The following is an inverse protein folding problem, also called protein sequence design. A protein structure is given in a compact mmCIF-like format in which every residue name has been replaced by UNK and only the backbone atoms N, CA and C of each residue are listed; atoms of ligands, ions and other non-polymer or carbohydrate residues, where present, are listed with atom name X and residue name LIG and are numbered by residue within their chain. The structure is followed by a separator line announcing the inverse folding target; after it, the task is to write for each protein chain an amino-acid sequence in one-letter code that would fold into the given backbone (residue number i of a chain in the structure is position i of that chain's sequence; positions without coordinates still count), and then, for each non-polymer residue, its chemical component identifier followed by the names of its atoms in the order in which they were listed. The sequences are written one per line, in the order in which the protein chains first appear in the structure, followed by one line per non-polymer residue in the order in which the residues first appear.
data_IF_614263226913
#
_entry.id   IF_614263226913
#
_cell.length_a   1.000
_cell.length_b   1.000
_cell.length_c   1.000
_cell.angle_alpha   90.00
_cell.angle_beta   90.00
_cell.angle_gamma   90.00
#
_symmetry.space_group_name_H-M   'P 1'
#
loop_
_entity.id
_entity.type
_entity.pdbx_description
1 polymer ?
#
# COMPACT_ATOMS: atom_id res chain seq x y z
N UNK A 1 -14.72 71.31 36.86
CA UNK A 1 -15.94 70.19 36.85
C UNK A 1 -15.73 69.63 35.12
N UNK A 2 -15.38 68.52 35.81
CA UNK A 2 -15.36 67.34 33.87
C UNK A 2 -17.06 66.97 33.47
N UNK A 3 -16.72 67.04 32.29
CA UNK A 3 -18.15 66.93 31.67
C UNK A 3 -18.63 65.33 31.13
N UNK A 4 -19.63 65.41 31.85
CA UNK A 4 -20.27 64.39 32.34
C UNK A 4 -19.98 63.47 30.82
N UNK A 5 -20.23 64.18 29.34
CA UNK A 5 -19.75 62.97 28.36
C UNK A 5 -18.58 62.89 27.91
N UNK A 6 -17.46 63.13 29.00
CA UNK A 6 -16.06 62.77 28.83
C UNK A 6 -15.80 61.64 29.44
N UNK A 7 -16.69 62.01 31.08
CA UNK A 7 -16.66 60.88 31.64
C UNK A 7 -17.29 59.69 31.13
N UNK A 8 -18.10 59.53 30.63
CA UNK A 8 -19.01 58.53 29.67
C UNK A 8 -18.39 57.93 28.62
N UNK A 9 -17.56 58.70 27.90
CA UNK A 9 -16.69 58.33 26.62
C UNK A 9 -15.56 57.12 27.17
N UNK A 10 -14.83 57.78 28.47
CA UNK A 10 -13.30 56.94 28.62
C UNK A 10 -14.20 55.85 29.55
N UNK A 11 -15.17 55.68 30.17
CA UNK A 11 -16.02 54.55 31.07
C UNK A 11 -16.01 53.77 29.43
N UNK A 12 -16.83 53.88 28.03
CA UNK A 12 -17.13 52.87 26.73
C UNK A 12 -15.68 52.38 26.80
N UNK A 13 -14.93 53.22 26.59
CA UNK A 13 -13.59 52.71 26.36
C UNK A 13 -12.80 52.15 26.69
N UNK A 14 -12.95 52.29 28.63
CA UNK A 14 -12.17 51.37 29.21
C UNK A 14 -13.12 50.10 29.15
N UNK A 15 -14.18 49.82 29.16
CA UNK A 15 -15.07 48.76 28.98
C UNK A 15 -14.72 48.15 27.47
N UNK A 16 -14.68 48.83 26.48
CA UNK A 16 -14.37 48.50 24.77
C UNK A 16 -12.99 47.42 25.21
N UNK A 17 -11.82 48.16 25.26
CA UNK A 17 -10.82 47.67 25.76
C UNK A 17 -10.81 46.67 26.45
N UNK A 18 -11.73 46.55 27.65
CA UNK A 18 -11.74 45.23 28.65
C UNK A 18 -12.20 43.71 27.96
N UNK A 19 -13.27 44.20 26.81
CA UNK A 19 -13.63 42.98 26.33
C UNK A 19 -12.97 42.83 24.76
N UNK A 20 -11.77 43.25 24.47
CA UNK A 20 -10.13 43.17 23.75
C UNK A 20 -9.91 42.59 23.64
N UNK A 21 -9.26 41.99 25.51
CA UNK A 21 -8.27 41.79 25.98
C UNK A 21 -8.27 39.67 25.98
N UNK A 22 -9.65 39.17 26.23
CA UNK A 22 -9.44 38.27 25.77
C UNK A 22 -9.89 37.12 24.76
N UNK A 23 -9.51 37.88 23.35
CA UNK A 23 -9.59 37.00 22.20
C UNK A 23 -8.03 36.89 21.93
N UNK A 24 -6.81 37.02 22.99
CA UNK A 24 -5.45 36.83 22.00
C UNK A 24 -5.49 35.44 22.77
N UNK A 25 -5.94 34.91 23.46
CA UNK A 25 -5.65 33.94 24.35
C UNK A 25 -5.68 32.42 23.72
N UNK A 26 -6.60 32.56 22.54
CA UNK A 26 -6.95 31.09 21.87
C UNK A 26 -5.71 30.76 20.56
N UNK A 27 -5.04 31.31 20.47
CA UNK A 27 -3.78 31.54 19.72
C UNK A 27 -2.66 31.35 19.48
N UNK A 28 -2.66 30.84 21.37
CA UNK A 28 -1.15 30.00 21.74
C UNK A 28 -0.71 28.92 21.48
N UNK A 29 -0.12 28.28 20.09
CA UNK A 29 0.35 27.22 19.85
C UNK A 29 0.59 25.93 20.59
N UNK A 30 1.44 26.39 21.40
CA UNK A 30 1.57 25.69 22.43
C UNK A 30 0.68 25.19 23.27
N UNK A 31 -0.94 25.88 23.95
CA UNK A 31 -1.76 25.52 24.74
C UNK A 31 -2.26 24.08 23.68
N UNK A 32 -2.87 23.87 22.67
CA UNK A 32 -3.55 23.23 22.14
C UNK A 32 -2.68 22.04 21.48
N UNK A 33 -1.14 22.18 21.70
CA UNK A 33 -0.70 21.00 21.52
C UNK A 33 -0.46 19.70 22.18
N UNK A 34 -0.86 18.77 21.48
CA UNK A 34 -0.80 17.14 22.50
C UNK A 34 0.04 17.06 23.01
N UNK A 35 0.35 16.42 24.15
CA UNK A 35 2.05 15.82 24.89
C UNK A 35 2.38 14.81 24.29
N UNK A 36 1.31 14.07 23.52
CA UNK A 36 1.62 12.94 22.66
C UNK A 36 1.69 12.84 21.28
N UNK A 37 1.50 14.18 20.33
CA UNK A 37 1.93 14.25 19.43
C UNK A 37 3.00 14.48 19.05
N UNK A 38 3.83 13.92 18.13
CA UNK A 38 5.34 14.37 17.72
C UNK A 38 4.84 16.01 17.19
N UNK A 39 6.21 16.71 17.22
CA UNK A 39 5.87 18.38 16.50
C UNK A 39 6.47 18.10 14.55
N UNK A 40 5.90 19.43 14.05
CA UNK A 40 6.45 18.97 12.95
C UNK A 40 8.23 18.84 12.60
N UNK A 41 9.08 19.27 13.74
CA UNK A 41 10.30 19.03 13.55
C UNK A 41 11.01 17.87 14.33
N UNK A 42 9.97 17.35 15.18
CA UNK A 42 10.46 15.79 15.81
C UNK A 42 9.79 14.89 14.72
N UNK A 43 8.73 15.43 13.83
CA UNK A 43 8.25 14.33 12.94
C UNK A 43 9.19 14.26 11.50
N UNK A 44 9.86 15.18 11.23
CA UNK A 44 10.80 15.30 10.50
C UNK A 44 12.67 14.99 11.14
N UNK A 45 12.87 14.69 12.21
CA UNK A 45 14.21 14.13 12.92
C UNK A 45 13.76 12.61 12.75
N UNK A 46 14.88 11.67 12.44
CA UNK A 46 14.44 10.62 11.91
C UNK A 46 13.69 10.35 11.03
N UNK A 47 13.67 10.98 10.23
CA UNK A 47 12.55 10.47 9.20
C UNK A 47 10.94 9.61 9.50
N UNK A 48 10.41 10.12 10.43
CA UNK A 48 9.39 9.41 10.88
C UNK A 48 8.40 9.38 10.10
N UNK A 49 8.14 10.91 9.51
CA UNK A 49 7.00 10.73 8.15
C UNK A 49 7.29 9.78 7.08
N UNK A 50 8.67 9.35 7.06
CA UNK A 50 9.24 8.90 5.51
C UNK A 50 8.93 7.20 5.87
N UNK A 51 8.92 7.18 7.71
CA UNK A 51 8.54 5.57 7.78
C UNK A 51 7.40 5.31 7.89
N UNK A 52 6.72 6.22 8.48
CA UNK A 52 5.05 6.09 8.76
C UNK A 52 4.58 5.89 7.21
N UNK A 53 4.94 6.73 5.93
CA UNK A 53 4.20 6.53 4.91
C UNK A 53 4.49 5.31 4.31
N UNK A 54 5.48 4.80 4.31
CA UNK A 54 6.16 3.35 3.95
C UNK A 54 5.89 1.85 4.62
N UNK A 55 5.51 2.22 6.21
CA UNK A 55 4.98 1.18 6.98
C UNK A 55 3.48 1.21 6.35
N UNK A 56 2.53 2.50 6.38
CA UNK A 56 1.27 2.31 5.65
C UNK A 56 1.49 1.59 4.45
N UNK A 57 2.33 2.09 3.56
CA UNK A 57 2.43 1.42 2.28
C UNK A 57 2.17 -0.22 2.32
N UNK A 58 3.43 -0.74 3.25
CA UNK A 58 3.12 -2.32 3.35
C UNK A 58 1.93 -2.75 4.06
N UNK A 59 1.47 -2.35 4.81
CA UNK A 59 0.21 -2.73 4.93
C UNK A 59 -0.99 -2.93 3.72
N UNK A 60 -0.87 -1.93 2.89
CA UNK A 60 -1.68 -2.42 1.37
C UNK A 60 -1.06 -3.31 0.73
N UNK A 61 0.22 -4.31 0.80
CA UNK A 61 0.99 -4.98 -0.18
C UNK A 61 -0.57 -6.56 -0.36
N UNK A 62 -0.60 -6.51 1.17
CA UNK A 62 -1.55 -7.61 1.29
C UNK A 62 -2.96 -6.94 2.36
N UNK A 63 -3.89 -6.76 2.17
CA UNK A 63 -4.98 -5.40 2.63
C UNK A 63 -4.96 -6.64 4.41
N UNK A 64 -5.01 -6.05 4.99
CA UNK A 64 -5.20 -6.30 6.60
C UNK A 64 -7.11 -6.60 7.32
N UNK A 65 -7.56 -5.40 6.23
CA UNK A 65 -9.00 -5.73 6.67
C UNK A 65 -9.83 -6.69 5.49
N UNK A 66 -10.77 -7.50 6.67
CA UNK A 66 -11.09 -8.45 6.32
C UNK A 66 -12.06 -8.25 4.61
N UNK A 67 -12.91 -7.38 4.84
CA UNK A 67 -13.46 -7.20 3.38
C UNK A 67 -12.72 -7.09 2.22
N UNK A 68 -11.67 -6.22 2.49
CA UNK A 68 -11.13 -5.55 1.17
C UNK A 68 -9.62 -7.34 0.65
N UNK A 69 -9.33 -7.76 1.73
CA UNK A 69 -8.90 -9.00 1.90
C UNK A 69 -10.09 -10.37 0.53
N UNK A 70 -10.73 -10.29 1.51
CA UNK A 70 -11.86 -10.88 0.79
C UNK A 70 -12.06 -10.83 -0.81
N UNK A 71 -12.23 -9.87 -0.76
CA UNK A 71 -12.66 -9.55 -2.52
C UNK A 71 -11.24 -9.24 -3.52
N UNK A 72 -10.41 -9.10 -2.72
CA UNK A 72 -9.40 -8.83 -3.76
C UNK A 72 -8.81 -10.37 -3.59
N UNK A 73 -8.94 -11.31 -2.55
CA UNK A 73 -8.01 -12.31 -2.94
C UNK A 73 -9.02 -13.56 -3.67
N UNK A 74 -10.62 -13.25 -3.50
CA UNK A 74 -11.95 -13.96 -4.23
C UNK A 74 -11.39 -14.11 -5.63
N UNK A 75 -11.29 -12.55 -6.53
CA UNK A 75 -10.65 -12.56 -7.57
C UNK A 75 -9.46 -12.46 -8.46
N UNK A 76 -8.10 -12.43 -7.30
CA UNK A 76 -7.16 -12.56 -7.85
C UNK A 76 -6.84 -14.16 -7.62
N UNK A 77 -7.44 -14.96 -7.63
CA UNK A 77 -7.39 -16.13 -7.59
C UNK A 77 -8.52 -17.68 -6.62
N UNK A 78 -8.87 -16.70 -5.18
CA UNK A 78 -9.37 -18.01 -4.69
C UNK A 78 -10.79 -18.55 -4.69
N UNK A 79 -11.50 -17.77 -5.36
CA UNK A 79 -12.83 -17.75 -5.65
C UNK A 79 -12.99 -18.03 -7.25
N UNK A 80 -12.46 -17.06 -7.96
CA UNK A 80 -12.18 -17.30 -9.23
C UNK A 80 -11.67 -18.48 -9.95
N UNK A 81 -10.40 -18.79 -9.15
CA UNK A 81 -9.54 -19.75 -9.59
C UNK A 81 -10.11 -21.04 -9.05
N UNK A 82 -11.43 -21.26 -8.09
CA UNK A 82 -11.97 -22.53 -7.66
C UNK A 82 -11.21 -22.65 -6.69
N UNK A 83 -10.37 -22.26 -5.71
CA UNK A 83 -9.83 -22.56 -4.34
C UNK A 83 -11.11 -22.80 -3.73
N UNK A 84 -11.53 -21.61 -3.47
CA UNK A 84 -12.94 -21.15 -2.50
C UNK A 84 -13.98 -21.18 -3.14
N UNK A 85 -15.18 -21.62 -1.80
CA UNK A 85 -16.49 -21.86 -1.71
C UNK A 85 -17.18 -20.79 -0.74
N UNK A 86 -18.14 -19.51 -1.78
CA UNK A 86 -19.06 -18.91 -0.55
C UNK A 86 -19.92 -19.69 -0.27
N UNK A 87 -20.05 -20.32 0.72
CA UNK A 87 -20.94 -20.82 1.85
C UNK A 87 -22.41 -20.58 2.26
N UNK A 88 -22.14 -19.13 2.10
CA UNK A 88 -23.65 -18.29 3.08
C UNK A 88 -25.19 -18.62 1.60
N UNK A 89 -25.88 -19.70 1.97
CA UNK A 89 -27.09 -20.03 1.26
C UNK A 89 -28.34 -18.75 1.08
N UNK A 90 -27.98 -17.84 1.78
CA UNK A 90 -29.18 -16.28 1.61
C UNK A 90 -28.06 -15.53 -0.12
N UNK A 91 -27.06 -15.83 0.30
CA UNK A 91 -26.10 -14.98 -0.91
C UNK A 91 -26.69 -15.36 -2.25
N UNK A 92 -27.26 -14.65 -3.26
CA UNK A 92 -27.92 -15.21 -4.47
C UNK A 92 -26.65 -14.53 -5.57
N UNK A 93 -25.90 -13.28 -4.98
CA UNK A 93 -24.62 -12.98 -5.65
C UNK A 93 -23.48 -13.26 -4.71
N UNK A 94 -22.15 -14.45 -6.02
CA UNK A 94 -20.89 -15.04 -5.24
C UNK A 94 -20.25 -15.00 -6.37
N UNK A 95 -18.55 -14.78 -5.21
CA UNK A 95 -17.55 -14.91 -6.59
C UNK A 95 -17.54 -16.43 -7.19
N UNK A 96 -17.67 -17.46 -6.54
CA UNK A 96 -17.78 -18.39 -6.79
C UNK A 96 -18.61 -19.24 -7.61
N UNK A 97 -19.81 -18.30 -8.18
CA UNK A 97 -20.78 -18.61 -9.54
C UNK A 97 -20.23 -17.19 -10.48
N UNK A 98 -19.17 -16.73 -10.44
CA UNK A 98 -19.24 -15.48 -11.28
C UNK A 98 -19.93 -14.48 -11.35
N UNK A 99 -20.82 -14.41 -10.27
CA UNK A 99 -21.99 -13.45 -9.81
C UNK A 99 -21.55 -12.54 -9.28
N UNK A 100 -20.52 -11.71 -8.48
CA UNK A 100 -20.59 -10.39 -7.60
C UNK A 100 -21.24 -9.33 -7.47
N UNK A 101 -22.04 -8.92 -6.10
CA UNK A 101 -22.13 -7.52 -6.36
C UNK A 101 -21.22 -6.48 -6.96
N UNK A 102 -21.54 -5.25 -7.40
CA UNK A 102 -20.42 -4.40 -7.94
C UNK A 102 -20.08 -3.65 -6.95
N UNK A 103 -20.38 -3.27 -6.16
CA UNK A 103 -20.11 -2.70 -5.39
C UNK A 103 -18.33 -4.03 -4.46
N UNK A 104 -18.83 -5.41 -4.77
CA UNK A 104 -17.63 -5.65 -4.11
C UNK A 104 -16.23 -5.85 -4.95
N UNK A 105 -16.96 -5.75 -6.31
CA UNK A 105 -15.70 -6.03 -8.02
C UNK A 105 -15.30 -4.43 -7.77
N UNK A 106 -15.73 -3.33 -6.88
CA UNK A 106 -14.81 -1.76 -7.25
C UNK A 106 -13.91 -1.67 -6.40
N UNK A 107 -14.44 -2.23 -5.02
CA UNK A 107 -13.24 -1.94 -3.45
C UNK A 107 -11.65 -2.16 -4.10
N UNK A 108 -11.60 -4.09 -4.51
CA UNK A 108 -10.23 -4.19 -4.84
C UNK A 108 -9.37 -3.32 -5.73
N UNK A 109 -10.09 -2.50 -6.84
CA UNK A 109 -9.74 -1.27 -7.82
C UNK A 109 -9.34 -0.04 -7.03
N UNK A 110 -10.83 0.77 -6.12
CA UNK A 110 -10.31 1.93 -5.87
C UNK A 110 -9.77 1.92 -4.94
N UNK A 111 -9.94 0.74 -3.67
CA UNK A 111 -9.18 1.35 -2.39
C UNK A 111 -7.78 1.22 -2.77
N UNK A 112 -6.70 0.45 -3.20
CA UNK A 112 -5.80 0.35 -3.52
C UNK A 112 -5.25 1.80 -3.95
N UNK A 113 -5.80 2.39 -4.81
CA UNK A 113 -4.95 3.42 -5.58
C UNK A 113 -5.23 4.62 -4.87
N UNK A 114 -6.83 4.46 -4.19
CA UNK A 114 -6.93 5.72 -2.79
C UNK A 114 -6.23 5.94 -1.57
N UNK A 115 -5.89 4.70 -1.41
CA UNK A 115 -5.16 4.60 0.09
C UNK A 115 -3.21 4.54 -0.14
N UNK A 116 -3.19 4.13 -1.57
CA UNK A 116 -1.57 3.91 -1.68
C UNK A 116 -0.83 5.63 -2.12
N UNK A 117 -1.64 6.06 -3.70
CA UNK A 117 -1.09 6.99 -4.00
C UNK A 117 -0.74 8.41 -3.57
N UNK A 118 -1.72 8.66 -1.93
CA UNK A 118 -1.24 10.11 -0.97
C UNK A 118 -0.24 9.21 -0.48
N UNK A 119 0.28 8.07 -0.05
CA UNK A 119 0.94 8.03 0.75
C UNK A 119 2.44 8.22 0.43
N UNK A 120 2.46 7.83 -1.10
CA UNK A 120 3.10 7.25 -2.18
C UNK A 120 4.16 8.91 -2.40
N UNK A 121 2.79 10.19 -3.08
CA UNK A 121 3.00 11.39 -3.10
C UNK A 121 3.80 11.88 -1.88
N UNK A 122 3.38 11.34 -0.73
CA UNK A 122 4.23 12.51 0.69
C UNK A 122 5.12 11.75 0.69
N UNK A 123 5.54 11.14 0.54
CA UNK A 123 7.03 10.43 1.09
C UNK A 123 7.84 10.99 -0.44
N UNK A 124 7.24 11.14 -1.68
CA UNK A 124 8.02 11.88 -3.08
C UNK A 124 8.85 12.97 -2.11
N UNK A 125 7.64 13.91 -1.46
CA UNK A 125 7.70 15.75 -1.26
C UNK A 125 8.57 15.36 0.02
N UNK A 126 8.83 14.55 0.82
CA UNK A 126 9.44 14.56 2.11
C UNK A 126 10.49 14.34 2.68
N UNK A 127 11.23 13.41 1.39
CA UNK A 127 12.50 12.74 1.16
C UNK A 127 13.45 12.79 -0.08
N UNK A 128 14.83 12.88 -0.24
CA UNK A 128 15.25 13.00 -1.40
C UNK A 128 16.38 11.33 -1.32
N UNK A 129 15.98 10.90 0.14
CA UNK A 129 17.07 9.59 0.49
C UNK A 129 17.04 8.80 -0.29
N UNK A 130 17.51 8.08 -1.67
CA UNK A 130 17.39 7.27 -2.25
C UNK A 130 17.05 6.05 -2.04
N UNK A 131 17.59 5.85 -1.33
CA UNK A 131 17.11 4.05 -0.42
C UNK A 131 15.69 4.12 -0.13
N UNK A 132 15.32 5.01 0.38
CA UNK A 132 13.92 5.35 1.32
C UNK A 132 12.80 5.38 -0.31
N UNK A 133 13.10 5.77 -0.84
CA UNK A 133 12.53 6.07 -2.61
C UNK A 133 12.52 4.89 -3.18
N UNK A 134 13.25 4.08 -3.17
CA UNK A 134 13.57 2.85 -3.88
C UNK A 134 12.78 2.22 -3.14
N UNK A 135 12.22 1.90 -1.80
CA UNK A 135 11.34 1.19 -0.86
C UNK A 135 10.12 2.04 -1.46
N UNK A 136 9.98 2.72 -1.47
CA UNK A 136 8.24 3.17 -1.77
C UNK A 136 7.69 2.78 -3.25
N UNK A 137 9.18 2.69 -3.94
CA UNK A 137 9.11 2.43 -5.64
C UNK A 137 8.35 1.04 -5.57
N UNK A 138 9.41 0.17 -5.10
CA UNK A 138 8.93 -1.38 -5.20
C UNK A 138 7.77 -2.00 -4.10
N UNK A 139 7.17 -1.11 -3.38
CA UNK A 139 5.75 -1.22 -2.62
C UNK A 139 5.20 -0.53 -3.54
N UNK A 140 4.93 0.35 -4.19
CA UNK A 140 3.99 0.25 -5.30
C UNK A 140 3.54 -0.47 -6.36
N UNK A 141 5.00 -0.86 -6.55
CA UNK A 141 4.72 -2.18 -8.01
C UNK A 141 4.23 -3.18 -7.42
N UNK A 142 4.45 -3.79 -5.82
CA UNK A 142 3.86 -4.58 -5.58
C UNK A 142 2.29 -4.61 -4.82
N UNK A 143 1.95 -3.61 -4.76
CA UNK A 143 0.54 -3.15 -4.39
C UNK A 143 -0.62 -2.96 -5.96
N UNK A 144 0.16 -2.52 -7.00
CA UNK A 144 -0.41 -2.11 -8.03
C UNK A 144 -0.59 -3.33 -9.48
N UNK A 145 0.77 -4.10 -9.31
CA UNK A 145 0.10 -5.26 -10.22
C UNK A 145 -0.83 -6.34 -10.05
N UNK A 146 -0.89 -6.35 -8.41
CA UNK A 146 -2.25 -7.12 -8.21
C UNK A 146 -3.23 -6.84 -8.66
N UNK A 147 -3.57 -5.13 -8.62
CA UNK A 147 -4.92 -4.44 -9.78
C UNK A 147 -4.40 -4.56 -10.89
N UNK A 148 -3.47 -4.86 -11.36
CA UNK A 148 -3.42 -4.73 -13.15
C UNK A 148 -3.64 -6.51 -13.43
N UNK A 149 -3.29 -7.34 -12.23
CA UNK A 149 -3.44 -8.47 -12.25
C UNK A 149 -4.89 -9.27 -12.57
N UNK A 150 -5.94 -8.28 -11.79
CA UNK A 150 -7.41 -8.59 -11.76
C UNK A 150 -8.16 -7.82 -13.11
N UNK A 151 -7.58 -6.77 -12.85
CA UNK A 151 -8.40 -5.67 -13.96
C UNK A 151 -7.96 -5.36 -15.28
N UNK A 152 -6.64 -5.96 -15.52
CA UNK A 152 -6.35 -5.25 -16.91
C UNK A 152 -5.48 -4.00 -17.22
N UNK A 153 -5.70 -3.25 -18.00
CA UNK A 153 -5.35 -1.66 -17.96
C UNK A 153 -5.59 -1.30 -16.77
N UNK A 154 -5.16 -0.25 -16.50
CA UNK A 154 -5.40 0.56 -15.18
C UNK A 154 -4.43 2.16 -15.23
N UNK A 155 -4.92 3.12 -14.66
CA UNK A 155 -4.35 4.05 -13.96
C UNK A 155 -3.08 3.93 -13.76
N UNK A 156 -1.79 4.45 -14.03
CA UNK A 156 -0.76 3.94 -13.64
C UNK A 156 0.62 4.79 -14.36
N UNK A 157 1.22 4.92 -15.61
CA UNK A 157 2.01 5.96 -15.54
C UNK A 157 2.15 6.82 -14.94
N UNK A 158 0.82 7.86 -15.99
CA UNK A 158 0.49 9.13 -15.27
C UNK A 158 0.17 9.75 -13.91
N UNK A 159 -0.13 8.45 -12.69
CA UNK A 159 -0.46 8.87 -11.58
C UNK A 159 0.09 9.73 -11.01
N UNK A 160 1.27 10.23 -11.02
CA UNK A 160 2.22 11.23 -10.45
C UNK A 160 2.33 12.57 -11.05
N UNK A 161 1.92 12.37 -12.56
CA UNK A 161 1.56 13.54 -13.13
C UNK A 161 1.05 14.74 -12.59
N UNK A 162 1.88 15.81 -11.66
CA UNK A 162 1.29 16.93 -11.05
C UNK A 162 0.55 18.10 -12.02
N UNK A 163 0.45 17.34 -12.93
CA UNK A 163 -0.70 18.45 -13.87
C UNK A 163 -2.43 17.95 -13.50
N UNK A 164 -2.90 17.78 -12.62
CA UNK A 164 -4.56 17.68 -12.18
C UNK A 164 -4.60 18.56 -11.63
N UNK A 165 -3.98 20.08 -11.56
CA UNK A 165 -4.93 21.25 -11.13
C UNK A 165 -5.60 22.00 -12.63
N UNK A 166 -6.13 21.23 -13.61
CA UNK A 166 -7.01 21.56 -14.39
C UNK A 166 -8.42 21.08 -14.59
N UNK A 167 -8.62 21.16 -15.48
CA UNK A 167 -10.26 20.68 -15.34
C UNK A 167 -10.44 19.03 -15.66
N UNK A 168 -9.59 18.31 -16.00
CA UNK A 168 -9.62 16.88 -16.70
C UNK A 168 -8.82 16.35 -15.66
N UNK A 169 -9.61 15.80 -14.36
CA UNK A 169 -9.12 15.28 -13.57
C UNK A 169 -8.93 13.03 -13.88
N UNK A 170 -9.36 13.31 -14.90
CA UNK A 170 -9.05 11.84 -15.49
C UNK A 170 -7.87 11.58 -15.67
N UNK A 171 -7.41 10.41 -15.02
CA UNK A 171 -5.78 10.16 -15.49
C UNK A 171 -5.97 8.70 -16.21
N UNK A 172 -5.23 8.94 -17.81
CA UNK A 172 -5.70 7.68 -18.75
C UNK A 172 -5.20 6.45 -18.29
N UNK A 173 -5.89 5.47 -18.76
CA UNK A 173 -5.12 3.56 -18.09
C UNK A 173 -4.65 3.65 -19.30
N UNK A 174 -3.35 2.83 -18.57
CA UNK A 174 -2.61 2.43 -19.50
C UNK A 174 -2.74 0.68 -19.41
N UNK A 175 -2.47 0.61 -20.58
CA UNK A 175 -2.67 -1.52 -21.47
C UNK A 175 -1.95 -2.11 -20.13
N UNK A 176 -2.19 -3.32 -20.42
CA UNK A 176 -1.74 -4.23 -19.02
C UNK A 176 -0.30 -4.56 -19.36
N UNK A 177 0.31 -4.51 -20.72
CA UNK A 177 1.86 -3.99 -21.18
C UNK A 177 2.54 -3.13 -20.33
N UNK A 178 1.83 -2.03 -20.85
CA UNK A 178 2.25 -1.16 -20.37
C UNK A 178 2.76 -0.96 -18.96
N UNK A 179 1.99 -1.26 -17.98
CA UNK A 179 2.15 -1.38 -16.83
C UNK A 179 3.16 -2.39 -16.38
N UNK A 180 3.24 -3.54 -17.06
CA UNK A 180 3.82 -4.33 -16.43
C UNK A 180 5.64 -3.53 -16.87
N UNK A 181 5.77 -3.51 -17.74
CA UNK A 181 6.68 -2.30 -19.06
C UNK A 181 7.82 -1.56 -17.86
N UNK A 182 6.34 -0.87 -17.72
CA UNK A 182 7.10 0.64 -16.32
C UNK A 182 6.68 0.02 -15.50
N UNK A 183 6.63 -1.01 -14.69
CA UNK A 183 6.84 -1.61 -13.48
C UNK A 183 7.78 -2.58 -13.13
N UNK A 184 8.35 -3.25 -14.64
CA UNK A 184 9.76 -3.65 -14.87
C UNK A 184 10.78 -2.70 -14.13
N UNK A 185 11.24 -1.68 -15.46
CA UNK A 185 11.69 -0.50 -15.38
C UNK A 185 11.86 0.12 -13.86
N UNK A 186 10.60 0.30 -13.29
CA UNK A 186 10.49 0.68 -12.00
C UNK A 186 11.74 -0.01 -10.97
N UNK A 187 11.03 -1.81 -10.99
CA UNK A 187 11.91 -2.74 -10.19
C UNK A 187 13.73 -2.66 -10.48
N UNK A 188 14.13 -2.74 -11.81
CA UNK A 188 15.39 -2.37 -12.41
C UNK A 188 15.80 -1.06 -11.63
N UNK A 189 15.59 0.17 -11.44
CA UNK A 189 15.83 1.33 -10.93
C UNK A 189 16.03 1.50 -9.59
N UNK A 190 14.64 0.73 -8.87
CA UNK A 190 15.35 0.91 -7.25
C UNK A 190 16.40 -0.71 -7.06
N UNK A 191 16.39 -1.57 -7.42
CA UNK A 191 17.25 -2.67 -7.89
C UNK A 191 18.80 -1.92 -7.71
N UNK A 192 19.27 -0.89 -8.41
CA UNK A 192 20.32 0.21 -9.08
C UNK A 192 20.52 0.12 -8.00
N UNK A 193 19.66 1.30 -7.23
CA UNK A 193 19.72 2.32 -6.19
C UNK A 193 20.20 1.69 -5.05
N UNK A 194 19.66 0.26 -4.73
CA UNK A 194 19.88 -0.65 -3.51
C UNK A 194 21.38 -1.19 -3.51
N UNK A 195 22.21 -1.67 -5.17
CA UNK A 195 22.86 -2.00 -5.00
C UNK A 195 23.81 -1.35 -4.75
N UNK A 196 23.73 0.32 -5.53
CA UNK A 196 24.50 1.36 -5.26
C UNK A 196 25.14 1.59 -3.77
N UNK A 197 24.23 0.99 -2.78
CA UNK A 197 23.86 1.36 -1.33
C UNK A 197 23.62 0.13 -0.40
N UNK A 198 24.51 -0.96 -1.01
CA UNK A 198 24.66 -2.45 -0.40
C UNK A 198 24.64 -2.45 0.95
N UNK A 199 26.15 -1.37 0.88
CA UNK A 199 27.32 -1.51 1.99
C UNK A 199 27.01 -0.62 3.14
N UNK A 200 25.88 -0.08 3.41
CA UNK A 200 25.29 0.65 4.12
C UNK A 200 24.62 -0.04 5.19
N UNK A 201 24.67 0.39 6.64
CA UNK A 201 24.25 -0.11 7.85
C UNK A 201 22.71 -0.29 8.24
N UNK A 202 22.07 -1.91 7.70
CA UNK A 202 20.89 -2.04 8.24
C UNK A 202 20.10 -1.11 9.04
N UNK A 203 20.56 -0.48 10.34
CA UNK A 203 20.45 0.74 11.56
C UNK A 203 19.62 1.68 10.64
N UNK A 204 20.45 2.32 9.71
CA UNK A 204 19.76 3.36 8.88
C UNK A 204 18.84 3.60 8.84
N UNK A 205 18.27 2.11 8.25
CA UNK A 205 16.95 2.25 7.50
C UNK A 205 15.91 1.17 8.32
N UNK A 206 16.56 0.57 9.36
CA UNK A 206 15.65 -0.20 10.65
C UNK A 206 14.42 0.21 11.23
N UNK A 207 14.35 1.85 11.15
CA UNK A 207 12.94 2.21 11.49
C UNK A 207 12.01 2.65 10.59
N UNK A 208 12.70 2.75 9.26
CA UNK A 208 12.00 3.18 7.94
C UNK A 208 10.46 2.01 7.60
N UNK A 209 10.79 0.70 7.75
CA UNK A 209 10.15 -0.30 7.06
C UNK A 209 10.19 -1.64 7.86
N UNK A 210 9.32 -2.35 8.23
CA UNK A 210 9.01 -3.07 8.74
C UNK A 210 8.85 -4.83 8.51
N UNK A 211 9.35 -4.89 6.80
CA UNK A 211 9.35 -6.16 6.03
C UNK A 211 11.12 -6.77 6.66
N UNK A 212 11.91 -6.19 6.24
CA UNK A 212 13.31 -6.45 6.41
C UNK A 212 13.59 -5.54 7.15
N UNK A 213 13.73 -4.69 7.88
CA UNK A 213 14.12 -3.65 8.94
C UNK A 213 15.74 -3.48 8.21
N UNK A 214 15.82 -2.72 7.29
CA UNK A 214 16.70 -1.86 6.16
C UNK A 214 17.43 -2.91 6.06
N UNK A 215 17.50 -4.35 5.75
CA UNK A 215 18.02 -5.33 5.30
C UNK A 215 17.83 -5.40 3.45
N UNK A 216 19.14 -4.88 2.98
CA UNK A 216 19.12 -4.00 1.47
C UNK A 216 18.94 -5.36 0.75
N UNK A 217 20.19 -6.57 1.60
CA UNK A 217 20.30 -7.60 0.17
C UNK A 217 18.85 -8.45 0.46
N UNK A 218 18.16 -8.58 1.49
CA UNK A 218 17.13 -9.05 1.78
C UNK A 218 15.52 -7.94 0.40
N UNK A 219 15.97 -7.13 0.65
CA UNK A 219 15.18 -6.04 0.15
C UNK A 219 15.09 -6.58 -1.82
N UNK A 220 16.89 -6.71 -2.44
CA UNK A 220 17.33 -6.88 -3.55
C UNK A 220 16.67 -8.46 -4.09
N UNK A 221 17.07 -9.30 -3.15
CA UNK A 221 16.21 -10.60 -3.72
C UNK A 221 14.68 -10.60 -3.46
N UNK A 222 13.81 -9.64 -2.89
CA UNK A 222 12.65 -9.73 -3.19
C UNK A 222 12.01 -8.83 -4.57
N UNK A 223 12.91 -7.80 -4.83
CA UNK A 223 12.96 -7.11 -6.11
C UNK A 223 12.64 -8.02 -7.69
N UNK A 224 14.17 -8.91 -7.07
CA UNK A 224 14.41 -9.96 -8.32
C UNK A 224 12.99 -11.09 -8.24
N UNK A 225 12.59 -11.77 -6.75
CA UNK A 225 11.35 -12.61 -6.66
C UNK A 225 10.40 -11.39 -7.99
N UNK A 226 9.78 -10.74 -7.24
CA UNK A 226 9.04 -9.62 -8.07
C UNK A 226 9.23 -9.20 -9.37
N UNK A 227 10.69 -9.26 -10.27
CA UNK A 227 10.58 -9.36 -11.64
C UNK A 227 10.23 -10.58 -12.33
N UNK A 228 11.03 -11.65 -11.62
CA UNK A 228 10.71 -13.03 -11.72
C UNK A 228 8.74 -13.51 -11.84
N UNK A 229 8.06 -13.14 -10.45
CA UNK A 229 7.01 -12.95 -10.78
C UNK A 229 6.18 -12.50 -11.75
N UNK A 230 6.52 -11.09 -12.38
CA UNK A 230 6.13 -10.35 -13.68
C UNK A 230 6.30 -11.28 -14.75
N UNK A 231 7.52 -11.27 -14.70
CA UNK A 231 7.74 -12.53 -16.09
C UNK A 231 6.71 -13.66 -16.70
N UNK A 232 6.81 -14.24 -15.50
CA UNK A 232 5.88 -15.75 -15.22
C UNK A 232 4.51 -15.31 -15.90
N UNK A 233 4.02 -14.03 -15.71
CA UNK A 233 3.09 -13.51 -16.11
C UNK A 233 2.88 -13.23 -17.58
N UNK A 234 3.93 -12.74 -17.76
CA UNK A 234 4.47 -12.50 -19.62
C UNK A 234 4.48 -13.43 -20.22
N UNK A 235 4.77 -15.01 -19.63
CA UNK A 235 5.32 -16.00 -20.62
C UNK A 235 4.34 -16.74 -22.00
N UNK A 236 3.22 -16.22 -21.60
CA UNK A 236 2.03 -16.47 -22.94
C UNK A 236 1.76 -15.58 -24.31
N UNK A 237 2.52 -14.05 -23.46
CA UNK A 237 1.95 -13.38 -24.51
C UNK A 237 3.32 -12.68 -25.25
N UNK A 238 4.43 -12.91 -24.13
CA UNK A 238 5.64 -12.62 -25.16
C UNK A 238 6.65 -13.37 -24.23
N UNK A 239 6.89 -15.08 -24.85
CA UNK A 239 7.74 -15.87 -24.11
C UNK A 239 9.06 -15.16 -23.90
N UNK A 240 9.84 -14.46 -25.20
CA UNK A 240 10.88 -14.48 -25.30
C UNK A 240 11.69 -13.28 -24.41
N UNK A 241 10.65 -12.24 -24.33
CA UNK A 241 11.08 -11.29 -23.15
C UNK A 241 11.21 -11.36 -21.74
N UNK A 242 9.93 -12.53 -21.61
CA UNK A 242 9.42 -13.63 -20.02
C UNK A 242 10.59 -14.19 -19.46
N UNK A 243 10.96 -15.07 -20.41
CA UNK A 243 11.91 -15.89 -20.43
C UNK A 243 13.87 -14.92 -20.15
N UNK A 244 13.92 -13.68 -20.90
CA UNK A 244 14.83 -13.14 -20.77
C UNK A 244 14.96 -12.57 -19.62
N UNK A 245 13.92 -11.69 -18.88
CA UNK A 245 13.49 -11.54 -17.62
C UNK A 245 13.60 -12.13 -16.44
N UNK A 246 13.70 -13.25 -16.31
CA UNK A 246 12.98 -14.45 -15.72
C UNK A 246 14.42 -15.16 -14.98
N UNK A 247 15.34 -15.30 -16.50
CA UNK A 247 16.83 -15.38 -16.29
C UNK A 247 18.08 -14.59 -15.41
N UNK A 248 17.41 -13.40 -15.77
CA UNK A 248 18.30 -12.38 -15.43
C UNK A 248 17.80 -12.24 -13.59
N UNK A 249 16.67 -12.48 -13.24
CA UNK A 249 16.22 -12.36 -11.95
C UNK A 249 17.17 -13.44 -11.11
N UNK A 250 16.56 -14.49 -11.52
CA UNK A 250 16.99 -15.59 -11.24
C UNK A 250 18.93 -16.14 -10.78
N UNK A 251 19.03 -15.71 -11.54
CA UNK A 251 21.15 -15.37 -11.74
C UNK A 251 21.22 -14.09 -10.86
N UNK A 252 20.29 -12.93 -10.27
CA UNK A 252 20.57 -11.93 -9.82
C UNK A 252 20.28 -12.32 -8.09
N UNK A 253 19.58 -13.89 -8.14
CA UNK A 253 19.39 -14.27 -6.62
C UNK A 253 18.27 -13.73 -6.77
N UNK A 254 17.06 -14.92 -6.30
CA UNK A 254 15.54 -14.80 -5.74
C UNK A 254 15.46 -15.27 -4.30
N UNK A 255 14.48 -14.91 -3.58
CA UNK A 255 14.05 -15.80 -2.49
C UNK A 255 14.09 -17.17 -2.66
N UNK A 256 14.61 -17.95 -1.88
CA UNK A 256 15.27 -19.33 -2.28
C UNK A 256 14.36 -20.10 -0.78
N UNK A 257 14.43 -19.44 0.28
CA UNK A 257 14.25 -19.52 1.62
C UNK A 257 13.20 -19.33 2.28
N UNK A 258 12.80 -19.28 3.65
CA UNK A 258 11.77 -18.98 3.94
C UNK A 258 12.32 -18.02 5.65
N UNK A 259 13.78 -17.66 5.19
CA UNK A 259 14.56 -16.82 5.67
C UNK A 259 14.37 -15.52 4.97
N UNK A 260 14.40 -15.82 3.44
CA UNK A 260 14.25 -14.57 2.98
C UNK A 260 12.94 -13.97 2.91
N UNK A 261 11.62 -14.93 3.46
CA UNK A 261 10.43 -14.29 3.49
C UNK A 261 9.88 -12.86 3.89
N UNK A 262 9.47 -11.97 3.04
CA UNK A 262 8.58 -10.32 3.88
C UNK A 262 7.25 -11.02 3.99
N UNK A 263 7.94 -10.66 5.50
CA UNK A 263 7.30 -10.74 6.56
C UNK A 263 5.97 -9.86 7.14
N UNK A 264 4.83 -9.32 7.35
CA UNK A 264 4.32 -7.91 7.65
C UNK A 264 4.25 -8.79 9.18
N UNK A 265 4.59 -8.42 10.66
CA UNK A 265 3.61 -8.57 11.42
C UNK A 265 2.49 -7.18 11.49
N UNK A 266 1.32 -8.23 11.68
CA UNK A 266 0.26 -7.29 12.16
C UNK A 266 -0.51 -7.87 13.46
N UNK A 267 -0.94 -6.68 14.28
CA UNK A 267 -1.46 -6.54 15.51
C UNK A 267 -2.39 -7.87 15.62
N UNK A 268 -3.51 -7.51 14.59
CA UNK A 268 -4.31 -8.59 14.15
C UNK A 268 -5.01 -8.70 12.75
N UNK A 269 -4.64 -10.36 12.92
CA UNK A 269 -5.21 -10.68 11.12
C UNK A 269 -6.91 -10.94 11.41
N UNK A 270 -7.17 -9.48 10.87
CA UNK A 270 -8.43 -9.68 10.68
C UNK A 270 -9.28 -10.70 9.40
N UNK A 271 -8.46 -11.42 8.51
CA UNK A 271 -8.58 -11.75 7.78
C UNK A 271 -9.29 -13.49 8.25
N UNK A 272 -8.71 -13.80 9.47
CA UNK A 272 -9.43 -15.18 10.16
C UNK A 272 -11.25 -14.66 10.15
N UNK A 273 -11.64 -13.85 10.52
CA UNK A 273 -12.94 -13.71 10.38
C UNK A 273 -13.60 -14.60 9.17
N UNK A 274 -13.34 -14.79 8.45
CA UNK A 274 -13.95 -14.89 7.03
C UNK A 274 -14.32 -16.25 7.36
N UNK A 275 -13.28 -16.54 8.04
CA UNK A 275 -13.35 -18.61 7.83
C UNK A 275 -14.14 -18.94 9.71
N UNK A 276 -13.84 -18.05 10.44
CA UNK A 276 -14.03 -18.69 11.78
C UNK A 276 -15.53 -18.23 12.35
N UNK A 277 -15.72 -16.98 11.83
CA UNK A 277 -16.74 -16.35 12.58
C UNK A 277 -17.59 -15.85 11.63
N UNK A 278 -17.27 -15.69 10.63
CA UNK A 278 -18.45 -15.02 9.36
C UNK A 278 -18.63 -16.47 8.47
N UNK A 279 -18.11 -17.38 8.01
CA UNK A 279 -18.08 -19.16 7.61
C UNK A 279 -18.40 -18.35 6.23
N UNK A 280 -17.88 -17.72 5.55
CA UNK A 280 -18.06 -17.44 4.24
C UNK A 280 -17.57 -18.32 2.85
N UNK A 281 -16.06 -18.33 3.11
CA UNK A 281 -16.04 -19.58 2.46
C UNK A 281 -15.07 -20.76 2.93
N UNK A 282 -15.24 -21.54 2.09
CA UNK A 282 -14.40 -23.07 2.27
C UNK A 282 -13.85 -22.96 1.16
N UNK A 283 -12.71 -24.11 1.78
CA UNK A 283 -12.30 -24.65 0.63
C UNK A 283 -12.98 -25.41 -0.53
N UNK A 284 -13.03 -25.54 -1.71
CA UNK A 284 -14.13 -26.13 -2.48
C UNK A 284 -13.83 -27.30 -2.64
N UNK A 285 -14.98 -27.80 -2.81
CA UNK A 285 -14.84 -29.48 -3.03
C UNK A 285 -13.97 -29.89 -3.62
N UNK A 286 -13.89 -29.40 -5.05
CA UNK A 286 -12.71 -29.87 -6.39
C UNK A 286 -11.50 -29.47 -5.39
N UNK A 287 -11.26 -28.74 -4.67
CA UNK A 287 -9.56 -28.75 -4.69
C UNK A 287 -9.58 -29.34 -3.20
N UNK A 288 -10.54 -29.93 -2.46
CA UNK A 288 -10.18 -30.40 -1.50
C UNK A 288 -10.30 -31.76 -1.61
N UNK A 289 -10.95 -32.43 -3.22
CA UNK A 289 -10.52 -33.84 -3.35
C UNK A 289 -9.10 -33.96 -4.19
N UNK A 290 -8.56 -32.68 -4.84
CA UNK A 290 -7.33 -32.97 -5.57
C UNK A 290 -6.12 -33.11 -4.25
N UNK A 291 -6.81 -32.01 -2.93
CA UNK A 291 -5.38 -32.31 -2.13
C UNK A 291 -5.43 -33.51 -1.81
N UNK A 292 -6.80 -34.45 -1.20
CA UNK A 292 -6.98 -35.71 -0.76
C UNK A 292 -6.02 -36.72 -1.48
N UNK A 293 -6.61 -36.85 -3.07
CA UNK A 293 -5.89 -37.65 -4.02
C UNK A 293 -4.07 -37.82 -4.20
N UNK A 294 -3.65 -36.41 -3.74
CA UNK A 294 -2.13 -36.60 -3.64
C UNK A 294 -1.88 -36.43 -2.45
N UNK A 295 -2.21 -36.80 -0.95
CA UNK A 295 -2.17 -37.37 0.00
C UNK A 295 -2.08 -39.08 0.27
N UNK A 296 -3.02 -39.53 -0.69
CA UNK A 296 -3.38 -40.99 -0.75
C UNK A 296 -2.18 -41.72 -1.57
N UNK A 297 -1.66 -41.11 -2.35
CA UNK A 297 -0.53 -41.46 -3.13
C UNK A 297 0.70 -41.43 -2.69
N UNK A 298 1.10 -40.82 -1.07
CA UNK A 298 2.36 -40.58 -0.83
C UNK A 298 2.72 -41.93 0.28
N UNK A 299 1.15 -42.34 0.39
CA UNK A 299 1.50 -43.76 1.66
C UNK A 299 0.88 -44.67 0.55
N UNK A 300 1.28 -44.80 -0.72
CA UNK A 300 1.65 -45.90 -1.44
C UNK A 300 3.00 -46.49 -2.20
#
# INVERSE_FOLDING_TARGET
MMDMKRIYNILLIMILSLFLLPLGGCFDSDINRSMYEADGEEMQRENHIVGATLKGMQGLVIPTREHLYQFMDAMAGGAYGGYLEGIVDTWVMKFSTFNPEQGWLKSPFADPIKDMYPQYRDMLNKTDDPVALAFGKILRVCIMHRVTDIYGPIPYSKMMDNDNSGEDLAVPYDSQEQVYTQMLKELEEADKVLEENKDLSSEAFRKLEDLYYGNISKWRKFVHSMQLRIAMRMSYVNPTEAQRIAQKAVEAGVIESNEDNAMLHVAENRSELLFNNWNDYRISAVSYTHLRAHETRRHL
#
